data_IF_755334902250
#
_entry.id   IF_755334902250
#
_cell.length_a   1.000
_cell.length_b   1.000
_cell.length_c   1.000
_cell.angle_alpha   90.00
_cell.angle_beta   90.00
_cell.angle_gamma   90.00
#
_symmetry.space_group_name_H-M   'P 1'
#
loop_
_entity.id
_entity.type
_entity.pdbx_description
1 polymer ?
#
# COMPACT_ATOMS: atom_id res chain seq x y z
N UNK A 1 -18.68 -69.09 0.67
CA UNK A 1 -19.26 -67.33 0.03
C UNK A 1 -18.80 -65.94 0.87
N UNK A 2 -17.45 -65.29 0.55
CA UNK A 2 -17.44 -63.96 -0.01
C UNK A 2 -18.96 -63.14 0.54
N UNK A 3 -18.25 -62.23 1.28
CA UNK A 3 -17.58 -61.27 0.71
C UNK A 3 -17.50 -60.55 2.14
N UNK A 4 -16.11 -59.78 1.44
CA UNK A 4 -15.30 -58.72 2.26
C UNK A 4 -16.13 -57.39 2.56
N UNK A 5 -15.93 -56.26 3.39
CA UNK A 5 -16.59 -55.08 3.46
C UNK A 5 -15.29 -55.05 4.62
N UNK A 6 -14.11 -53.97 4.00
CA UNK A 6 -13.20 -53.14 4.74
C UNK A 6 -13.68 -51.69 4.35
N UNK A 7 -14.10 -51.09 5.66
CA UNK A 7 -14.74 -49.71 5.78
C UNK A 7 -13.25 -49.11 5.36
N UNK A 8 -12.72 -48.67 4.32
CA UNK A 8 -12.71 -47.83 3.88
C UNK A 8 -13.00 -46.10 4.55
N UNK A 9 -12.51 -46.08 5.72
CA UNK A 9 -13.07 -44.71 5.93
C UNK A 9 -12.02 -43.69 5.66
N UNK A 10 -12.59 -42.92 4.99
CA UNK A 10 -12.13 -41.93 4.16
C UNK A 10 -11.62 -40.84 5.26
N UNK A 11 -10.35 -40.47 4.82
CA UNK A 11 -9.90 -39.54 5.64
C UNK A 11 -9.48 -38.49 5.27
N UNK A 12 -10.55 -37.63 4.87
CA UNK A 12 -10.57 -36.15 4.17
C UNK A 12 -9.91 -35.19 5.28
N UNK A 13 -8.50 -35.57 5.22
CA UNK A 13 -8.02 -34.32 5.01
C UNK A 13 -8.30 -33.40 4.06
N UNK A 14 -9.29 -32.31 4.62
CA UNK A 14 -9.46 -30.96 4.07
C UNK A 14 -8.33 -30.17 4.18
N UNK A 15 -6.78 -30.82 4.03
CA UNK A 15 -5.58 -29.80 4.79
C UNK A 15 -6.01 -28.61 3.30
N UNK A 16 -7.45 -27.48 3.68
CA UNK A 16 -6.67 -25.94 3.73
C UNK A 16 -5.62 -25.97 3.87
N UNK A 17 -4.45 -25.72 3.09
CA UNK A 17 -3.09 -25.16 3.75
C UNK A 17 -3.48 -23.91 3.00
N UNK A 18 -4.32 -22.80 4.09
CA UNK A 18 -3.82 -21.67 4.04
C UNK A 18 -2.27 -21.57 4.20
N UNK A 19 -1.72 -21.32 2.84
CA UNK A 19 -0.41 -20.94 3.18
C UNK A 19 -0.04 -19.77 3.17
N UNK A 20 0.22 -18.84 4.61
CA UNK A 20 0.33 -17.88 4.72
C UNK A 20 1.48 -17.66 4.05
N UNK A 21 1.36 -16.90 2.76
CA UNK A 21 2.55 -16.57 1.50
C UNK A 21 2.90 -14.77 2.13
N UNK A 22 4.33 -15.02 2.19
CA UNK A 22 4.78 -13.21 2.05
C UNK A 22 5.15 -13.14 0.61
N UNK A 23 4.70 -11.58 -0.13
CA UNK A 23 5.04 -11.05 -1.34
C UNK A 23 5.32 -9.83 -0.99
N UNK A 24 6.31 -9.62 -1.99
CA UNK A 24 6.51 -7.97 -2.09
C UNK A 24 6.08 -7.35 -3.20
N UNK A 25 4.89 -6.58 -3.52
CA UNK A 25 4.74 -5.81 -4.24
C UNK A 25 5.51 -4.74 -5.07
N UNK A 26 6.19 -4.88 -6.78
CA UNK A 26 6.45 -3.72 -7.28
C UNK A 26 5.97 -2.58 -7.19
N UNK A 27 6.42 -1.50 -7.15
CA UNK A 27 6.47 -0.02 -7.15
C UNK A 27 6.38 -0.12 -9.09
N UNK A 28 4.96 0.44 -8.92
CA UNK A 28 5.10 0.93 -10.85
C UNK A 28 4.89 2.20 -11.06
N UNK A 29 4.36 3.42 -10.43
CA UNK A 29 4.68 4.79 -10.26
C UNK A 29 4.56 5.17 -9.05
N UNK A 30 5.90 6.34 -8.73
CA UNK A 30 6.26 6.98 -7.76
C UNK A 30 6.41 8.42 -8.34
N UNK A 31 5.75 9.45 -7.73
CA UNK A 31 5.66 10.53 -8.19
C UNK A 31 5.57 11.76 -6.45
N UNK A 32 5.61 13.00 -6.83
CA UNK A 32 5.05 13.59 -6.24
C UNK A 32 3.90 14.76 -6.85
N UNK A 33 3.35 15.64 -6.06
CA UNK A 33 2.55 16.94 -6.10
C UNK A 33 2.77 18.19 -5.67
N UNK A 34 3.17 19.26 -6.09
CA UNK A 34 3.41 20.55 -5.41
C UNK A 34 2.52 21.38 -5.79
N UNK A 35 1.70 22.00 -3.90
CA UNK A 35 1.09 22.96 -4.59
C UNK A 35 1.48 24.67 -5.09
N UNK A 36 2.81 24.26 -5.17
CA UNK A 36 3.73 25.74 -5.48
C UNK A 36 4.06 25.82 -6.47
N UNK A 37 3.47 24.42 -7.23
CA UNK A 37 3.98 24.03 -8.99
C UNK A 37 3.16 23.59 -9.43
N UNK A 38 1.74 23.63 -9.33
CA UNK A 38 0.79 23.08 -9.43
C UNK A 38 0.42 21.98 -10.48
N UNK A 39 1.14 22.86 -12.06
CA UNK A 39 0.74 21.88 -13.16
C UNK A 39 2.15 20.93 -13.71
N UNK A 40 2.41 21.10 -12.42
CA UNK A 40 3.83 19.98 -12.62
C UNK A 40 3.95 18.66 -12.25
N UNK A 41 4.48 18.07 -12.91
CA UNK A 41 4.66 16.51 -12.77
C UNK A 41 6.06 16.03 -12.18
N UNK A 42 6.68 15.02 -11.40
CA UNK A 42 7.62 14.62 -10.67
C UNK A 42 7.84 13.60 -10.83
N UNK A 43 7.50 12.82 -11.53
CA UNK A 43 7.52 11.26 -11.84
C UNK A 43 9.23 10.69 -12.50
N UNK A 44 9.89 11.93 -12.99
CA UNK A 44 11.21 11.42 -13.42
C UNK A 44 11.90 11.78 -12.31
N UNK A 45 11.68 12.46 -11.11
CA UNK A 45 12.38 12.80 -10.15
C UNK A 45 13.05 11.88 -8.91
N UNK A 46 14.29 11.97 -8.88
CA UNK A 46 15.23 10.66 -8.18
C UNK A 46 14.50 10.85 -7.01
N UNK A 47 14.25 12.28 -6.33
CA UNK A 47 14.11 12.31 -4.92
C UNK A 47 12.35 12.61 -5.09
N UNK A 48 11.39 12.29 -3.73
CA UNK A 48 10.06 12.46 -3.53
C UNK A 48 10.09 13.44 -2.40
N UNK A 49 9.01 14.17 -2.36
CA UNK A 49 8.88 15.20 -1.47
C UNK A 49 7.46 15.35 -0.44
N UNK A 50 7.36 15.21 0.65
CA UNK A 50 6.29 15.28 1.23
C UNK A 50 6.47 16.53 2.21
N UNK A 51 5.48 17.44 2.34
CA UNK A 51 5.86 18.95 3.24
C UNK A 51 4.47 19.11 3.79
N UNK A 52 4.27 19.71 4.63
CA UNK A 52 3.12 20.59 5.13
C UNK A 52 3.41 22.09 5.43
N UNK A 53 2.17 22.79 5.48
CA UNK A 53 2.45 24.28 6.06
C UNK A 53 1.52 24.63 6.84
N UNK A 54 1.14 24.87 8.04
CA UNK A 54 0.10 24.98 9.12
C UNK A 54 -0.84 23.98 9.17
N UNK A 55 -0.47 22.82 9.00
CA UNK A 55 -1.07 21.05 8.77
C UNK A 55 -2.08 20.79 7.70
N UNK A 56 -1.93 21.72 6.66
CA UNK A 56 -2.15 21.69 5.34
C UNK A 56 -1.12 20.71 4.29
N UNK A 57 -1.30 20.06 4.09
CA UNK A 57 -0.12 19.81 2.65
C UNK A 57 -0.05 20.60 2.07
N UNK A 58 1.61 20.98 1.47
CA UNK A 58 1.79 21.25 0.25
C UNK A 58 2.62 20.71 -0.40
N UNK A 59 3.21 19.14 -0.10
CA UNK A 59 3.88 18.57 -0.98
C UNK A 59 3.16 16.89 -0.84
N UNK A 60 2.42 16.38 -1.59
CA UNK A 60 2.05 14.79 -1.45
C UNK A 60 2.73 13.88 -2.13
N UNK A 61 3.34 12.67 -1.68
CA UNK A 61 4.06 11.90 -2.35
C UNK A 61 2.96 10.67 -2.60
N UNK A 62 2.78 10.10 -4.06
CA UNK A 62 2.10 9.05 -4.57
C UNK A 62 2.91 8.14 -4.87
N UNK A 63 2.51 6.49 -4.53
CA UNK A 63 3.09 5.36 -4.52
C UNK A 63 1.86 4.87 -5.46
N UNK A 64 2.19 4.57 -6.39
CA UNK A 64 1.51 3.06 -6.98
C UNK A 64 2.26 1.62 -7.17
N UNK A 65 1.59 0.97 -6.76
CA UNK A 65 2.07 -0.52 -6.95
C UNK A 65 1.46 -1.44 -7.90
N UNK A 66 2.08 -2.60 -8.51
CA UNK A 66 1.31 -3.26 -9.24
C UNK A 66 0.37 -4.72 -8.87
N UNK A 67 -0.69 -4.15 -9.05
CA UNK A 67 -2.38 -5.08 -8.35
C UNK A 67 -1.57 -6.08 -8.66
N UNK A 68 -1.09 -7.23 -7.58
CA UNK A 68 -0.90 -8.54 -7.69
C UNK A 68 -2.08 -9.26 -6.72
N UNK A 69 -2.69 -8.52 -6.42
CA UNK A 69 -3.49 -9.69 -4.86
C UNK A 69 -4.42 -10.44 -5.56
N UNK A 70 -5.18 -10.38 -6.47
CA UNK A 70 -6.23 -10.83 -7.45
C UNK A 70 -5.10 -11.80 -7.96
N UNK A 71 -4.12 -11.89 -8.46
CA UNK A 71 -3.30 -13.21 -9.26
C UNK A 71 -3.14 -14.23 -7.77
N UNK A 72 -2.94 -13.90 -6.48
CA UNK A 72 -1.95 -14.32 -5.13
C UNK A 72 -3.42 -15.25 -4.56
N UNK A 73 -4.50 -14.79 -5.40
CA UNK A 73 -5.90 -15.60 -4.80
C UNK A 73 -6.61 -14.66 -3.54
N UNK A 74 -6.01 -13.08 -3.31
CA UNK A 74 -6.31 -12.14 -2.92
C UNK A 74 -8.05 -11.57 -2.88
N UNK A 75 -9.29 -11.70 -2.45
CA UNK A 75 -10.22 -11.12 -2.57
C UNK A 75 -11.21 -10.88 -1.56
N UNK A 76 -10.18 -11.13 -0.34
CA UNK A 76 -11.15 -10.39 1.07
C UNK A 76 -10.65 -10.08 1.95
N UNK A 77 -10.25 -9.19 2.36
CA UNK A 77 -9.95 -8.22 3.20
C UNK A 77 -9.47 -8.82 4.33
N UNK A 78 -9.68 -10.26 5.17
CA UNK A 78 -9.65 -10.85 6.30
C UNK A 78 -8.79 -12.18 5.61
N UNK A 79 -7.95 -12.38 4.91
CA UNK A 79 -7.05 -12.62 3.81
C UNK A 79 -5.66 -11.85 4.08
N UNK A 80 -6.19 -10.76 4.39
CA UNK A 80 -4.51 -9.49 5.46
C UNK A 80 -4.24 -9.85 6.50
N UNK A 81 -3.29 -10.59 7.33
CA UNK A 81 -2.59 -10.27 8.43
C UNK A 81 -1.96 -8.95 8.96
N UNK A 82 -1.07 -8.68 7.89
CA UNK A 82 -0.85 -7.57 7.87
C UNK A 82 0.10 -7.24 6.23
N UNK A 83 0.89 -6.03 6.27
CA UNK A 83 1.55 -5.24 5.61
C UNK A 83 2.21 -4.10 5.72
N UNK A 84 3.27 -4.12 5.44
CA UNK A 84 4.17 -3.09 5.21
C UNK A 84 4.60 -2.16 3.88
N UNK A 85 5.15 -0.66 4.24
CA UNK A 85 5.95 -0.15 3.50
C UNK A 85 6.74 0.56 4.24
N UNK A 86 7.98 0.12 3.33
CA UNK A 86 9.31 0.67 4.17
C UNK A 86 9.87 2.05 3.13
N UNK A 87 9.90 2.91 3.89
CA UNK A 87 10.69 4.31 2.89
C UNK A 87 11.71 4.90 3.68
N UNK A 88 12.38 5.25 2.76
CA UNK A 88 13.93 5.42 3.02
C UNK A 88 14.13 7.17 3.11
N UNK A 89 13.93 7.75 3.92
CA UNK A 89 14.11 9.25 4.08
C UNK A 89 16.17 9.88 3.74
N UNK A 90 15.81 10.19 2.46
CA UNK A 90 17.49 10.51 1.96
C UNK A 90 17.84 11.49 2.81
N UNK A 91 16.59 12.69 3.17
CA UNK A 91 17.11 13.69 3.99
C UNK A 91 15.76 14.39 4.50
N UNK A 92 16.14 15.17 5.51
CA UNK A 92 15.16 15.36 6.60
C UNK A 92 15.57 17.19 6.71
N UNK A 93 14.58 18.50 6.03
CA UNK A 93 14.15 19.52 6.26
C UNK A 93 14.21 20.20 7.96
N UNK A 94 13.22 19.63 8.07
CA UNK A 94 12.40 19.93 9.18
C UNK A 94 11.47 18.24 9.31
N UNK A 95 11.57 18.21 10.65
CA UNK A 95 11.13 16.83 11.66
C UNK A 95 9.50 17.14 11.50
N UNK A 96 9.40 15.79 11.26
CA UNK A 96 7.41 15.72 11.52
C UNK A 96 6.90 14.94 11.06
N UNK A 97 5.14 14.53 11.21
CA UNK A 97 5.00 13.10 10.93
C UNK A 97 4.43 12.84 9.79
N UNK A 98 4.76 11.58 9.10
CA UNK A 98 3.96 11.48 8.19
C UNK A 98 3.12 10.26 8.36
N UNK A 99 2.25 10.02 7.39
CA UNK A 99 0.63 9.65 7.65
C UNK A 99 0.14 9.08 5.74
N UNK A 100 0.02 7.69 5.55
CA UNK A 100 -0.17 7.12 4.85
C UNK A 100 -1.39 7.12 4.70
N UNK A 101 -2.16 7.04 3.05
CA UNK A 101 -3.69 7.19 2.96
C UNK A 101 -3.79 6.63 2.00
N UNK A 102 -5.08 5.62 1.74
CA UNK A 102 -5.14 4.90 0.11
C UNK A 102 -5.77 5.67 -0.45
N UNK A 103 -5.35 5.90 -1.54
CA UNK A 103 -6.11 6.58 -2.74
C UNK A 103 -6.44 5.56 -3.60
N UNK A 104 -7.75 6.26 -3.82
CA UNK A 104 -8.34 5.03 -5.48
C UNK A 104 -8.23 5.60 -6.32
N UNK A 105 -7.66 4.43 -7.51
CA UNK A 105 -7.55 4.95 -9.11
C UNK A 105 -5.96 4.66 -9.56
N UNK A 106 -5.40 5.62 -10.57
CA UNK A 106 -4.24 4.84 -10.93
C UNK A 106 -3.82 6.37 -10.78
N UNK A 107 -2.35 6.10 -10.29
CA UNK A 107 -1.40 7.02 -10.13
C UNK A 107 -1.01 7.25 -11.49
N UNK A 108 -0.86 8.50 -11.86
CA UNK A 108 -0.33 8.43 -13.56
C UNK A 108 1.18 9.44 -13.16
N UNK A 109 2.11 9.18 -14.25
CA UNK A 109 3.66 9.96 -14.26
C UNK A 109 3.05 11.39 -14.52
N UNK A 110 2.18 11.67 -15.09
CA UNK A 110 1.47 13.10 -15.52
C UNK A 110 0.85 13.55 -14.19
N UNK A 111 0.45 13.07 -12.83
CA UNK A 111 0.11 13.56 -11.68
C UNK A 111 0.28 14.95 -11.49
N UNK A 112 -0.78 15.46 -11.33
CA UNK A 112 0.11 17.42 -10.82
C UNK A 112 -0.80 17.53 -9.78
N UNK A 113 -0.71 18.95 -9.13
CA UNK A 113 -1.73 18.74 -7.91
C UNK A 113 -2.94 19.26 -8.27
N UNK A 114 -3.32 20.32 -9.45
CA UNK A 114 -3.91 20.38 -9.99
C UNK A 114 -5.59 19.15 -10.21
N UNK A 115 -4.55 18.48 -10.61
CA UNK A 115 -5.38 16.92 -11.28
C UNK A 115 -5.38 16.39 -10.01
N UNK A 116 -4.85 16.11 -8.97
CA UNK A 116 -4.69 15.61 -7.81
C UNK A 116 -6.40 14.64 -7.34
N UNK A 117 -6.43 13.71 -6.91
CA UNK A 117 -7.27 12.78 -6.83
C UNK A 117 -7.95 13.28 -5.13
N UNK A 118 -8.44 13.01 -4.76
CA UNK A 118 -8.89 12.65 -2.90
C UNK A 118 -8.65 11.43 -2.54
N UNK A 119 -7.83 11.14 -1.06
CA UNK A 119 -7.79 10.27 -0.82
C UNK A 119 -8.75 9.69 0.05
N UNK A 120 -8.77 8.43 0.82
CA UNK A 120 -9.60 7.98 1.65
C UNK A 120 -8.95 8.72 3.27
N UNK A 121 -9.56 9.33 4.07
CA UNK A 121 -8.87 9.21 5.66
C UNK A 121 -9.58 8.33 6.23
N UNK A 122 -10.16 7.40 5.90
CA UNK A 122 -10.39 6.10 6.65
C UNK A 122 -9.74 5.42 6.54
N UNK A 123 -9.05 4.84 5.59
CA UNK A 123 -8.29 4.19 5.30
C UNK A 123 -6.52 4.74 5.49
N UNK A 124 -6.37 5.00 6.59
CA UNK A 124 -4.39 5.62 6.95
C UNK A 124 -4.09 4.64 7.33
N UNK A 125 -2.59 4.84 7.85
CA UNK A 125 -1.53 4.64 8.76
C UNK A 125 -1.28 5.23 9.71
N UNK A 126 -1.07 4.47 10.96
CA UNK A 126 -0.85 5.04 12.18
C UNK A 126 0.61 6.61 11.32
N UNK A 127 0.57 7.45 12.80
CA UNK A 127 1.64 8.57 12.16
C UNK A 127 3.28 8.59 12.73
N UNK A 128 3.89 8.45 11.64
CA UNK A 128 5.34 7.83 12.03
C UNK A 128 6.11 9.53 11.96
N UNK A 129 7.04 9.92 12.94
CA UNK A 129 7.73 10.83 13.19
C UNK A 129 9.22 10.42 12.37
N UNK A 130 9.59 11.58 11.23
CA UNK A 130 10.39 11.23 10.35
C UNK A 130 11.49 12.37 11.20
N UNK A 131 12.68 12.30 11.66
CA UNK A 131 13.51 13.38 12.05
C UNK A 131 14.58 13.76 12.13
N UNK A 132 14.75 12.48 10.96
CA UNK A 132 16.42 12.65 10.30
C UNK A 132 16.25 11.64 8.69
N UNK A 133 17.90 11.45 8.14
CA UNK A 133 17.85 10.63 7.26
C UNK A 133 17.87 9.03 7.84
N UNK A 134 17.20 8.20 6.75
CA UNK A 134 17.10 6.75 7.66
C UNK A 134 16.10 6.41 7.06
N UNK A 135 15.63 4.97 7.47
CA UNK A 135 14.63 4.19 7.31
C UNK A 135 13.45 3.94 8.13
N UNK A 136 12.16 4.15 7.35
CA UNK A 136 11.74 4.23 8.10
C UNK A 136 9.80 3.36 7.68
N UNK A 137 9.56 2.83 8.62
CA UNK A 137 8.09 1.90 8.34
C UNK A 137 7.03 2.13 8.85
N UNK A 138 5.89 1.70 8.20
CA UNK A 138 4.59 2.28 8.19
C UNK A 138 3.88 0.97 8.31
N UNK A 139 3.05 0.74 8.98
CA UNK A 139 2.17 -0.35 9.05
C UNK A 139 0.45 0.27 7.84
N UNK A 140 0.57 -0.46 7.08
CA UNK A 140 -0.57 -0.02 5.75
C UNK A 140 -1.55 -1.60 5.97
N UNK A 141 -1.39 -2.00 6.60
CA UNK A 141 -2.32 -3.00 6.79
C UNK A 141 -3.92 -3.03 5.94
N UNK A 142 -4.45 -1.50 6.86
CA UNK A 142 -5.47 -1.72 6.77
C UNK A 142 -5.87 -0.64 5.42
N UNK A 143 -4.97 -0.51 4.99
CA UNK A 143 -4.66 0.72 3.34
C UNK A 143 -4.66 -0.69 2.13
N UNK A 144 -3.88 -1.64 2.60
CA UNK A 144 -4.12 -2.97 1.97
C UNK A 144 -5.36 -3.88 1.95
N UNK A 145 -6.10 -3.75 3.25
CA UNK A 145 -7.24 -4.27 2.66
C UNK A 145 -8.30 -3.37 2.33
N UNK A 146 -7.75 -2.37 2.48
CA UNK A 146 -9.12 -1.21 1.45
C UNK A 146 -8.74 -1.45 0.27
N UNK A 147 -7.76 -1.52 -0.46
CA UNK A 147 -7.40 -1.91 -1.40
C UNK A 147 -8.10 -3.26 -2.47
N UNK A 148 -8.10 -4.40 -1.36
CA UNK A 148 -8.77 -5.68 -1.61
C UNK A 148 -10.10 -4.92 -1.65
N UNK A 149 -10.86 -4.77 -0.99
CA UNK A 149 -12.18 -4.42 -1.06
C UNK A 149 -13.01 -3.30 -2.46
N UNK A 150 -11.68 -3.06 -2.97
CA UNK A 150 -11.84 -1.71 -3.42
C UNK A 150 -11.72 -2.00 -5.12
N UNK A 151 -10.75 -2.63 -5.26
CA UNK A 151 -10.06 -2.71 -6.34
C UNK A 151 -9.94 -4.58 -7.04
N UNK A 152 -10.83 -5.12 -6.48
CA UNK A 152 -10.47 -7.16 -6.37
C UNK A 152 -11.98 -6.82 -6.99
#
# INVERSE_FOLDING_TARGET
>A
MRYLYAVFGIFLLLAVSAAAGSFTAEMDVDTYVDADNASQSYSDSDLLWAASQGGEPTKEIYLSFINILGSQGIFDPEQIDSATLTVEAAQVDRPGKVIAYFLHGATFDTATWSDKGDYDEGASSDAVEINKAGSYTFDVSEIIKKAVETCT
#
